data_IF_280273301957
#
_entry.id   IF_280273301957
#
_cell.length_a   1.000
_cell.length_b   1.000
_cell.length_c   1.000
_cell.angle_alpha   90.00
_cell.angle_beta   90.00
_cell.angle_gamma   90.00
#
_symmetry.space_group_name_H-M   'P 1'
#
loop_
_entity.id
_entity.type
_entity.pdbx_description
1 polymer ?
#
# COMPACT_ATOMS: atom_id res chain seq x y z
N UNK A 1 1.06 21.83 -8.96
CA UNK A 1 0.63 20.95 -7.30
C UNK A 1 0.92 19.28 -8.59
N UNK A 2 1.13 17.93 -8.01
CA UNK A 2 1.23 17.14 -8.60
C UNK A 2 0.71 15.91 -7.01
N UNK A 3 0.08 15.19 -7.60
CA UNK A 3 -0.03 13.63 -6.38
C UNK A 3 0.28 13.02 -7.13
N UNK A 4 1.43 12.30 -6.10
CA UNK A 4 2.00 10.53 -6.45
C UNK A 4 0.49 10.10 -6.26
N UNK A 5 -0.25 9.58 -6.87
CA UNK A 5 -1.23 8.90 -6.27
C UNK A 5 -1.09 7.15 -6.17
N UNK A 6 0.24 6.79 -6.71
CA UNK A 6 0.62 5.40 -6.19
C UNK A 6 1.79 4.97 -5.74
N UNK A 7 2.74 5.22 -4.89
CA UNK A 7 3.78 4.96 -4.54
C UNK A 7 4.21 3.57 -2.77
N UNK A 8 5.48 3.04 -3.09
CA UNK A 8 5.89 2.41 -2.42
C UNK A 8 7.24 2.83 -1.22
N UNK A 9 7.03 3.97 -0.95
CA UNK A 9 8.17 4.69 0.16
C UNK A 9 8.59 3.83 1.30
N UNK A 10 7.58 3.04 1.92
CA UNK A 10 8.12 1.94 2.75
C UNK A 10 9.10 0.95 2.28
N UNK A 11 8.97 1.04 1.01
CA UNK A 11 10.10 0.03 0.36
C UNK A 11 11.78 0.14 0.66
N UNK A 12 13.22 -0.79 1.08
CA UNK A 12 14.25 -0.73 1.33
C UNK A 12 15.18 0.53 0.30
N UNK A 13 14.63 1.08 -0.81
CA UNK A 13 15.29 1.56 -1.79
C UNK A 13 14.74 2.93 -1.56
N UNK A 14 13.96 3.23 -0.90
CA UNK A 14 13.09 4.65 -0.48
C UNK A 14 13.47 4.98 0.63
N UNK A 15 12.72 4.01 1.76
CA UNK A 15 12.82 3.90 3.23
C UNK A 15 14.27 4.55 3.43
N UNK A 16 15.74 3.62 3.00
CA UNK A 16 16.42 4.29 3.73
C UNK A 16 17.37 5.87 3.70
N UNK A 17 16.50 6.64 2.67
CA UNK A 17 16.75 7.93 3.07
C UNK A 17 15.25 8.71 2.49
N UNK A 18 14.52 8.61 3.30
CA UNK A 18 13.10 9.00 3.14
C UNK A 18 13.27 10.65 3.09
N UNK A 19 14.15 11.17 3.90
CA UNK A 19 13.77 12.77 4.43
C UNK A 19 14.36 13.08 2.57
N UNK A 20 15.37 12.77 1.66
CA UNK A 20 16.09 13.35 0.70
C UNK A 20 14.81 12.94 -0.60
N UNK A 21 14.05 11.79 -0.41
CA UNK A 21 12.85 11.59 -1.09
C UNK A 21 11.73 12.67 -0.89
N UNK A 22 11.48 13.07 0.15
CA UNK A 22 10.64 13.92 0.29
C UNK A 22 10.90 15.53 0.18
N UNK A 23 12.11 15.50 0.06
CA UNK A 23 12.73 17.09 -0.40
C UNK A 23 12.24 16.86 -1.97
N UNK A 24 12.57 16.02 -2.47
CA UNK A 24 13.12 15.79 -3.88
C UNK A 24 11.55 15.72 -4.42
N UNK A 25 10.46 15.34 -4.07
CA UNK A 25 8.91 15.64 -4.35
C UNK A 25 8.49 16.93 -4.16
N UNK A 26 9.12 17.49 -2.47
CA UNK A 26 8.67 19.13 -2.64
C UNK A 26 9.14 19.89 -4.05
N UNK A 27 11.00 19.96 -4.59
CA UNK A 27 11.29 20.56 -5.16
C UNK A 27 10.57 20.34 -7.08
N UNK A 28 9.78 19.24 -7.48
CA UNK A 28 9.54 18.36 -8.03
C UNK A 28 7.90 19.38 -8.05
N UNK A 29 6.73 19.43 -6.74
CA UNK A 29 6.04 20.23 -6.76
C UNK A 29 5.00 18.94 -6.92
N UNK A 30 5.45 18.05 -6.16
CA UNK A 30 4.54 16.76 -5.65
C UNK A 30 4.20 17.37 -4.11
N UNK A 31 3.01 17.10 -4.12
CA UNK A 31 2.76 17.70 -2.53
C UNK A 31 1.97 16.68 -1.92
N UNK A 32 1.77 15.67 -2.47
CA UNK A 32 0.95 15.08 -1.98
C UNK A 32 1.15 13.48 -2.02
N UNK A 33 1.00 11.92 -1.54
CA UNK A 33 1.04 10.66 -2.00
C UNK A 33 0.76 9.78 -1.47
N UNK A 34 -0.11 8.47 -1.70
CA UNK A 34 -0.60 7.07 -1.44
C UNK A 34 0.23 6.41 -1.21
N UNK A 35 1.01 6.03 -0.09
CA UNK A 35 1.59 4.81 0.53
C UNK A 35 0.71 3.72 0.26
N UNK A 36 1.62 2.66 -0.54
CA UNK A 36 0.43 1.53 -1.17
C UNK A 36 0.81 0.04 -0.22
N UNK A 37 0.17 -0.26 0.63
CA UNK A 37 0.15 -1.84 1.58
C UNK A 37 0.12 -2.73 0.29
N UNK A 38 1.38 -3.67 0.40
CA UNK A 38 1.41 -4.82 -0.41
C UNK A 38 1.10 -6.24 0.18
N UNK A 39 1.31 -6.10 1.56
CA UNK A 39 0.80 -7.15 2.41
C UNK A 39 0.77 -6.97 4.20
N UNK A 40 0.05 -7.82 4.76
CA UNK A 40 -0.40 -7.24 6.08
C UNK A 40 1.05 -7.21 6.99
N UNK A 41 2.25 -7.85 6.70
CA UNK A 41 3.02 -8.06 7.84
C UNK A 41 3.81 -6.10 7.29
N UNK A 42 3.81 -5.96 6.21
CA UNK A 42 4.76 -4.43 6.00
C UNK A 42 3.32 -3.96 6.26
N UNK A 43 2.29 -3.72 6.60
CA UNK A 43 1.32 -2.52 6.60
C UNK A 43 1.31 -1.74 7.49
N UNK A 44 2.02 -2.09 8.95
CA UNK A 44 2.58 -1.11 9.98
C UNK A 44 3.28 -0.42 9.20
N UNK A 45 4.26 -0.51 8.81
CA UNK A 45 5.62 0.80 7.78
C UNK A 45 4.56 1.59 7.44
N UNK A 46 3.71 1.22 5.88
CA UNK A 46 2.82 2.29 5.36
C UNK A 46 2.24 2.99 6.23
N UNK A 47 1.43 2.53 7.05
CA UNK A 47 0.65 3.52 8.52
C UNK A 47 1.74 4.54 8.97
N UNK A 48 2.67 3.94 9.73
CA UNK A 48 3.54 5.00 10.15
C UNK A 48 4.28 6.14 9.35
N UNK A 49 4.32 6.10 7.70
CA UNK A 49 4.45 6.80 6.98
C UNK A 49 3.19 8.37 6.83
N UNK A 50 1.97 7.32 6.63
CA UNK A 50 0.60 8.60 6.89
C UNK A 50 0.69 8.78 7.97
N UNK A 51 0.85 8.37 9.72
CA UNK A 51 0.95 9.03 10.56
C UNK A 51 1.93 9.90 10.88
N UNK A 52 3.16 9.82 9.99
CA UNK A 52 4.38 10.57 10.76
C UNK A 52 3.94 12.35 9.75
N UNK A 53 4.11 12.16 8.19
CA UNK A 53 3.65 12.93 7.13
C UNK A 53 2.08 13.69 7.09
N UNK A 54 1.79 14.70 7.47
CA UNK A 54 0.95 15.22 7.17
C UNK A 54 0.08 15.15 6.08
N UNK A 55 1.02 15.29 4.62
CA UNK A 55 1.17 14.65 3.42
C UNK A 55 0.62 13.39 2.57
N UNK A 56 1.21 12.56 3.31
CA UNK A 56 1.22 10.96 3.15
C UNK A 56 0.16 10.37 2.92
N UNK A 57 -0.55 9.62 2.67
CA UNK A 57 -1.91 8.95 2.92
C UNK A 57 -1.58 7.53 2.59
N UNK A 58 -2.52 6.33 2.98
CA UNK A 58 -2.27 4.49 3.37
C UNK A 58 -2.99 4.40 2.10
N UNK A 59 -2.43 3.10 1.92
CA UNK A 59 -4.16 1.73 1.65
C UNK A 59 -3.70 0.94 2.30
N UNK A 60 -5.04 -0.13 2.32
CA UNK A 60 -5.02 -1.07 3.47
C UNK A 60 -5.08 -2.56 2.51
N UNK A 61 -4.41 -3.69 2.39
CA UNK A 61 -4.99 -5.20 1.58
C UNK A 61 -3.64 -5.50 1.12
N UNK A 62 -3.87 -6.60 0.34
CA UNK A 62 -2.93 -7.45 0.24
C UNK A 62 -2.73 -7.78 -1.63
N UNK A 63 -1.39 -7.41 -2.25
CA UNK A 63 -1.35 -7.06 -3.41
C UNK A 63 -1.93 -9.09 -4.22
N UNK A 64 -1.79 -9.31 -5.24
CA UNK A 64 -2.37 -10.10 -5.69
C UNK A 64 -1.10 -11.19 -5.80
N UNK A 65 0.01 -11.03 -6.11
CA UNK A 65 1.38 -11.66 -6.23
C UNK A 65 1.93 -12.02 -4.98
N UNK A 66 1.65 -11.33 -3.49
CA UNK A 66 2.33 -12.11 -2.38
C UNK A 66 1.61 -13.71 -2.00
N UNK A 67 2.42 -14.36 -2.11
CA UNK A 67 2.44 -15.97 -2.11
C UNK A 67 2.60 -15.85 -0.27
N UNK A 68 1.82 -16.73 0.70
CA UNK A 68 2.83 -17.63 1.85
C UNK A 68 2.39 -16.27 2.71
N UNK A 69 1.41 -14.96 2.52
CA UNK A 69 1.21 -14.25 3.48
C UNK A 69 -0.74 -14.26 3.66
N UNK A 70 -1.05 -13.70 5.24
CA UNK A 70 -1.84 -13.60 5.79
C UNK A 70 -3.08 -12.99 4.81
N UNK A 71 -3.66 -13.42 4.59
CA UNK A 71 -5.59 -13.44 4.14
C UNK A 71 -6.00 -12.65 4.82
N UNK A 72 -6.04 -11.37 4.16
CA UNK A 72 -7.47 -10.31 4.87
C UNK A 72 -8.91 -10.59 5.19
N UNK A 73 -9.59 -10.53 6.17
CA UNK A 73 -10.81 -10.70 6.44
C UNK A 73 -11.64 -9.51 5.72
N UNK A 74 -12.47 -9.84 5.54
CA UNK A 74 -13.61 -8.78 5.51
C UNK A 74 -13.80 -7.28 6.00
N UNK A 75 -13.71 -8.11 7.83
CA UNK A 75 -13.57 -7.29 8.91
C UNK A 75 -12.44 -6.80 9.16
N UNK A 76 -11.54 -7.40 9.30
CA UNK A 76 -10.76 -6.89 8.94
C UNK A 76 -10.10 -5.66 8.59
N UNK A 77 -10.30 -5.77 6.81
CA UNK A 77 -10.24 -4.71 5.74
C UNK A 77 -10.99 -3.61 6.56
N UNK A 78 -12.43 -3.74 6.58
CA UNK A 78 -13.46 -2.78 7.24
C UNK A 78 -12.31 -1.90 8.44
N UNK A 79 -11.90 -2.58 9.53
CA UNK A 79 -11.56 -2.41 10.86
C UNK A 79 -10.33 -1.20 10.64
N UNK A 80 -9.62 -1.52 9.20
CA UNK A 80 -8.06 -1.12 9.17
C UNK A 80 -8.53 0.23 8.11
N UNK A 81 -9.45 0.10 7.14
CA UNK A 81 -10.01 1.01 6.57
C UNK A 81 -10.74 2.69 7.08
N UNK A 82 -10.99 1.90 8.45
CA UNK A 82 -11.94 3.62 9.27
C UNK A 82 -10.45 3.80 9.91
N UNK A 83 -8.86 3.44 9.61
CA UNK A 83 -8.03 4.54 10.65
C UNK A 83 -7.85 5.49 10.11
N UNK A 84 -7.31 6.93 10.40
CA UNK A 84 -7.01 7.91 10.12
C UNK A 84 -5.75 7.71 8.49
N UNK A 85 -6.17 8.94 7.35
CA UNK A 85 -5.65 8.68 6.68
C UNK A 85 -5.53 7.56 5.96
N UNK A 86 -6.12 6.72 5.84
CA UNK A 86 -6.58 5.07 5.12
C UNK A 86 -7.63 6.23 4.38
N UNK A 87 -7.35 5.67 2.57
CA UNK A 87 -8.00 6.11 1.78
C UNK A 87 -8.71 5.40 0.33
N UNK A 88 -7.98 4.50 0.54
CA UNK A 88 -8.73 3.31 -0.19
C UNK A 88 -7.95 1.89 0.64
N UNK A 89 -8.76 0.26 -0.18
CA UNK A 89 -8.52 -0.73 -0.30
C UNK A 89 -7.63 -1.12 -1.21
N UNK A 90 -6.62 -1.89 -1.01
CA UNK A 90 -5.71 -1.94 -2.04
C UNK A 90 -4.55 -2.38 -1.40
N UNK A 91 -3.20 -2.57 -2.05
CA UNK A 91 -3.43 -2.52 -3.75
C UNK A 91 -3.87 -4.06 -3.73
N UNK A 92 -4.93 -4.36 -4.82
CA UNK A 92 -5.75 -5.78 -4.81
C UNK A 92 -5.88 -5.61 -6.08
N UNK A 93 -6.38 -6.76 -6.89
CA UNK A 93 -6.75 -7.58 -8.04
C UNK A 93 -6.48 -8.54 -8.24
N UNK A 94 -5.86 -8.56 -9.38
CA UNK A 94 -5.52 -9.79 -9.95
C UNK A 94 -3.94 -9.57 -11.02
N UNK A 95 -3.44 -10.63 -11.10
CA UNK A 95 -1.81 -10.68 -12.21
C UNK A 95 -1.83 -11.95 -12.33
N UNK A 96 -2.19 -12.09 -14.01
CA UNK A 96 -1.24 -13.79 -14.17
C UNK A 96 -0.16 -12.96 -15.02
N UNK A 97 0.58 -12.42 -14.45
CA UNK A 97 1.74 -12.16 -15.49
C UNK A 97 2.77 -12.86 -14.60
N UNK A 98 2.57 -12.36 -13.25
CA UNK A 98 3.31 -12.69 -12.18
C UNK A 98 3.83 -13.99 -11.94
N UNK A 99 3.24 -14.72 -11.47
CA UNK A 99 2.56 -16.09 -11.21
C UNK A 99 2.05 -17.43 -12.22
N UNK A 100 2.87 -18.10 -11.71
CA UNK A 100 2.04 -19.57 -12.96
C UNK A 100 1.18 -20.81 -11.98
N UNK A 101 0.39 -21.03 -12.62
CA UNK A 101 -0.13 -22.33 -11.74
C UNK A 101 -1.99 -21.91 -11.23
N UNK A 102 -1.82 -22.77 -10.38
CA UNK A 102 -3.27 -22.31 -9.92
C UNK A 102 -3.74 -21.16 -9.18
N UNK A 103 -4.28 -20.20 -10.02
CA UNK A 103 -4.00 -18.71 -8.92
C UNK A 103 -5.91 -18.62 -8.58
N UNK A 104 -6.17 -19.75 -8.32
CA UNK A 104 -7.88 -19.83 -7.36
C UNK A 104 -7.98 -18.54 -6.24
N UNK A 105 -6.75 -18.56 -5.52
CA UNK A 105 -6.10 -17.64 -4.41
C UNK A 105 -6.10 -16.40 -4.50
N UNK A 106 -5.56 -15.77 -6.18
CA UNK A 106 -5.83 -14.34 -5.85
C UNK A 106 -7.11 -13.73 -6.73
N UNK A 107 -8.03 -14.97 -6.70
CA UNK A 107 -9.30 -14.52 -7.09
C UNK A 107 -10.25 -14.66 -5.97
N UNK A 108 -10.24 -15.44 -5.26
CA UNK A 108 -10.35 -15.51 -3.47
C UNK A 108 -10.25 -14.35 -3.15
N UNK A 109 -8.89 -13.56 -2.57
CA UNK A 109 -8.07 -12.56 -1.99
C UNK A 109 -9.06 -11.38 -2.51
N UNK A 110 -8.92 -11.17 -4.34
CA UNK A 110 -9.65 -10.17 -4.31
C UNK A 110 -11.52 -9.73 -3.91
N UNK A 111 -12.35 -11.33 -4.37
CA UNK A 111 -13.43 -11.20 -3.54
C UNK A 111 -13.47 -10.27 -2.45
N UNK A 112 -12.52 -11.30 -1.49
CA UNK A 112 -12.25 -11.01 0.15
C UNK A 112 -12.18 -8.92 0.11
N UNK A 113 -11.70 -8.46 -0.79
CA UNK A 113 -11.61 -6.91 -0.45
C UNK A 113 -12.86 -6.31 -1.67
#
# INVERSE_FOLDING_TARGET
MFVDSHCHLNFPELSGDLPAVLEAMAASRVTHALCISVNLPELPAVLQLAADHANLFATVGVHPDVEDTPEPSVAELVALAARPKVVAIGETGLDYYRLTGDLSWQRARFRAH
#
